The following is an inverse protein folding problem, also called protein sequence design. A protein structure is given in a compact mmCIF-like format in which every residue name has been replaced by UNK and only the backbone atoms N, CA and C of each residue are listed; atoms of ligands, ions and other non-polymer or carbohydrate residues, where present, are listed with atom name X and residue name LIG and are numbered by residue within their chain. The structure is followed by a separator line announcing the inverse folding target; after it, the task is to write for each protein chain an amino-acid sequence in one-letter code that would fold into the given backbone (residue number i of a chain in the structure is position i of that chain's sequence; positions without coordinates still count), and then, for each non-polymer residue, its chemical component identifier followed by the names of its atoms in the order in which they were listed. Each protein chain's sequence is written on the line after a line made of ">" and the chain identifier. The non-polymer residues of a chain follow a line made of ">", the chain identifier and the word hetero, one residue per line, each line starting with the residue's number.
data_IF_532734045075
#
_entry.id   IF_532734045075
#
_cell.length_a   1.000
_cell.length_b   1.000
_cell.length_c   1.000
_cell.angle_alpha   90.00
_cell.angle_beta   90.00
_cell.angle_gamma   90.00
#
_symmetry.space_group_name_H-M   'P 1'
#
loop_
_entity.id
_entity.type
_entity.pdbx_description
1 polymer ?
#
# COMPACT_ATOMS: atom_id res chain seq x y z
N UNK A 1 21.11 -36.92 -38.76
CA UNK A 1 22.21 -35.24 -38.23
C UNK A 1 20.89 -34.04 -37.84
N UNK A 2 21.06 -34.18 -36.56
CA UNK A 2 20.21 -33.32 -35.91
C UNK A 2 20.37 -31.67 -35.76
N UNK A 3 19.79 -30.94 -36.47
CA UNK A 3 20.02 -30.27 -36.19
C UNK A 3 19.35 -28.58 -35.07
N UNK A 4 20.26 -28.12 -34.22
CA UNK A 4 19.64 -27.72 -33.44
C UNK A 4 19.42 -26.02 -33.37
N UNK A 5 17.75 -26.17 -33.36
CA UNK A 5 17.26 -24.66 -33.32
C UNK A 5 18.26 -23.78 -32.32
N UNK A 6 19.04 -22.71 -33.28
CA UNK A 6 19.76 -21.83 -32.09
C UNK A 6 17.99 -20.96 -32.05
N UNK A 7 18.11 -21.04 -30.65
CA UNK A 7 17.09 -19.75 -29.86
C UNK A 7 17.58 -18.93 -30.45
N UNK A 8 16.56 -17.82 -30.60
CA UNK A 8 16.57 -16.22 -31.23
C UNK A 8 16.97 -15.67 -29.92
N UNK A 9 18.35 -14.71 -29.83
CA UNK A 9 19.04 -14.43 -28.82
C UNK A 9 17.96 -12.91 -28.75
N UNK A 10 17.15 -12.45 -27.84
CA UNK A 10 16.21 -11.39 -27.63
C UNK A 10 17.48 -10.29 -27.64
N UNK A 11 17.35 -8.92 -28.74
CA UNK A 11 18.21 -7.80 -28.81
C UNK A 11 17.40 -7.41 -27.42
N UNK A 12 17.93 -7.16 -26.31
CA UNK A 12 17.50 -6.29 -25.23
C UNK A 12 18.23 -4.73 -26.73
N UNK A 13 17.06 -4.01 -26.82
CA UNK A 13 16.95 -2.44 -27.47
C UNK A 13 17.11 -1.73 -26.07
N UNK A 14 18.46 -1.45 -25.69
CA UNK A 14 18.84 -0.67 -24.30
C UNK A 14 18.28 0.33 -24.69
N UNK A 15 16.87 0.88 -24.94
CA UNK A 15 16.85 2.80 -24.67
C UNK A 15 17.62 2.96 -23.04
N UNK A 16 17.61 4.03 -23.64
CA UNK A 16 18.13 4.65 -22.33
C UNK A 16 17.13 5.01 -21.22
N UNK A 17 16.91 4.14 -20.40
CA UNK A 17 15.83 4.15 -19.45
C UNK A 17 16.67 5.27 -18.55
N UNK A 18 15.18 6.35 -18.41
CA UNK A 18 15.48 7.24 -17.69
C UNK A 18 15.80 6.92 -16.45
N UNK A 19 16.77 7.20 -15.56
CA UNK A 19 16.72 7.04 -14.31
C UNK A 19 16.33 7.62 -13.04
N UNK A 20 15.26 7.08 -12.38
CA UNK A 20 14.62 7.66 -11.08
C UNK A 20 14.08 6.44 -9.83
N UNK A 21 15.17 7.22 -9.09
CA UNK A 21 15.47 6.46 -7.81
C UNK A 21 14.37 6.84 -6.86
N UNK A 22 14.22 5.84 -5.87
CA UNK A 22 13.72 5.97 -4.30
C UNK A 22 14.61 6.96 -3.68
N UNK A 23 13.92 7.74 -2.95
CA UNK A 23 14.56 8.51 -2.19
C UNK A 23 15.07 7.84 -0.30
N UNK A 24 15.85 8.17 0.13
CA UNK A 24 16.44 7.72 1.46
C UNK A 24 14.82 8.07 2.13
N UNK A 25 14.74 6.72 2.74
CA UNK A 25 13.48 7.22 3.89
C UNK A 25 12.12 7.18 3.22
N UNK A 26 11.99 7.19 1.68
CA UNK A 26 11.12 7.69 0.94
C UNK A 26 10.58 5.82 0.73
N UNK A 27 9.04 6.02 1.14
CA UNK A 27 8.02 4.78 0.94
C UNK A 27 7.86 4.51 -0.42
N UNK A 28 7.33 3.75 -0.65
CA UNK A 28 7.29 2.43 -2.09
C UNK A 28 6.23 3.14 -2.52
N UNK A 29 5.33 3.26 -2.07
CA UNK A 29 3.44 4.03 -2.56
C UNK A 29 4.40 5.42 -2.88
N UNK A 30 4.71 6.34 -1.63
CA UNK A 30 5.32 7.87 -2.31
C UNK A 30 6.24 7.72 -3.75
N UNK A 31 6.78 6.52 -4.00
CA UNK A 31 8.12 6.74 -4.82
C UNK A 31 6.95 6.26 -5.91
N UNK A 32 6.01 5.75 -5.85
CA UNK A 32 5.05 4.72 -6.73
C UNK A 32 4.14 6.38 -7.56
N UNK A 33 3.88 6.82 -6.39
CA UNK A 33 3.17 8.29 -7.07
C UNK A 33 3.52 9.28 -7.58
N UNK A 34 4.79 8.83 -6.85
CA UNK A 34 5.33 10.46 -7.62
C UNK A 34 5.97 9.96 -9.26
N UNK A 35 6.26 8.55 -9.22
CA UNK A 35 6.30 8.54 -10.46
C UNK A 35 5.21 8.28 -11.57
N UNK A 36 4.09 8.55 -11.10
CA UNK A 36 2.90 8.45 -12.13
C UNK A 36 3.01 10.14 -11.92
N UNK A 37 3.04 10.54 -11.14
CA UNK A 37 2.91 12.53 -11.34
C UNK A 37 4.05 12.81 -12.63
N UNK A 38 5.30 12.45 -12.34
CA UNK A 38 6.36 12.47 -13.70
C UNK A 38 5.80 11.40 -14.66
N UNK A 39 5.08 10.85 -15.04
CA UNK A 39 4.74 10.03 -16.11
C UNK A 39 3.62 10.70 -16.90
N UNK A 40 2.43 11.84 -15.82
CA UNK A 40 1.94 12.74 -16.44
C UNK A 40 1.95 13.72 -16.73
N UNK A 41 3.16 14.61 -16.09
CA UNK A 41 3.95 15.47 -16.65
C UNK A 41 4.79 15.39 -18.23
N UNK A 42 5.24 14.47 -18.60
CA UNK A 42 6.45 14.09 -19.63
C UNK A 42 6.26 12.92 -20.20
N UNK A 43 5.04 13.21 -21.22
CA UNK A 43 4.76 12.09 -22.21
C UNK A 43 5.46 10.48 -21.91
N UNK A 44 5.51 10.08 -20.73
CA UNK A 44 6.14 8.80 -20.29
C UNK A 44 5.04 7.75 -21.11
N UNK A 45 4.05 8.16 -21.66
CA UNK A 45 2.60 7.09 -22.35
C UNK A 45 4.19 6.70 -23.50
N UNK A 46 4.79 7.14 -23.97
CA UNK A 46 5.69 6.40 -25.06
C UNK A 46 6.66 5.35 -24.58
N UNK A 47 6.94 5.04 -22.68
CA UNK A 47 7.17 4.11 -22.59
C UNK A 47 5.99 2.87 -22.62
N UNK A 48 6.09 1.77 -23.05
CA UNK A 48 5.43 0.81 -22.57
C UNK A 48 5.53 -0.20 -21.17
N UNK A 49 4.27 -0.16 -20.95
CA UNK A 49 4.48 -1.02 -19.05
C UNK A 49 5.39 -2.05 -18.51
N UNK A 50 6.15 -2.62 -19.39
CA UNK A 50 7.27 -3.56 -19.25
C UNK A 50 8.68 -2.47 -18.64
N UNK A 51 9.13 -1.47 -19.57
CA UNK A 51 10.08 -0.11 -19.29
C UNK A 51 9.94 0.08 -17.94
N UNK A 52 8.23 0.60 -17.49
CA UNK A 52 8.43 1.27 -16.67
C UNK A 52 8.63 0.22 -15.39
N UNK A 53 8.26 -0.84 -15.52
CA UNK A 53 8.71 -2.13 -14.38
C UNK A 53 10.35 -1.96 -14.35
N UNK A 54 10.61 -2.14 -15.81
CA UNK A 54 12.30 -2.23 -15.40
C UNK A 54 12.93 -0.53 -14.33
N UNK A 55 12.15 0.85 -14.69
CA UNK A 55 12.79 1.74 -14.09
C UNK A 55 12.45 1.71 -12.42
N UNK A 56 11.57 0.83 -12.45
CA UNK A 56 10.80 1.07 -11.01
C UNK A 56 11.37 0.09 -9.99
N UNK A 57 12.15 -1.37 -10.55
CA UNK A 57 13.00 -2.56 -10.04
C UNK A 57 14.36 -1.84 -10.25
N UNK A 58 15.22 -0.99 -11.03
CA UNK A 58 16.21 -0.09 -10.79
C UNK A 58 15.96 0.81 -10.13
N UNK A 59 15.49 1.58 -9.61
CA UNK A 59 15.28 2.51 -8.49
C UNK A 59 14.78 2.04 -7.84
N UNK A 60 14.60 1.59 -7.22
CA UNK A 60 14.26 0.70 -5.94
C UNK A 60 15.38 0.74 -4.62
N UNK A 61 14.56 0.79 -3.75
CA UNK A 61 16.15 0.91 -2.90
C UNK A 61 15.95 -0.83 -2.01
N UNK A 62 17.59 -1.34 -1.92
CA UNK A 62 17.62 -2.82 -1.50
C UNK A 62 16.31 -3.40 -0.72
N UNK A 63 16.14 -2.68 0.17
CA UNK A 63 14.96 -3.00 1.49
C UNK A 63 13.72 -3.17 0.62
N UNK A 64 13.27 -1.95 -0.03
CA UNK A 64 12.48 -2.28 -0.92
C UNK A 64 11.93 -3.97 -2.03
N UNK A 65 13.07 -3.56 -2.25
CA UNK A 65 13.36 -4.67 -3.33
C UNK A 65 13.48 -6.27 -2.98
N UNK A 66 13.57 -6.34 -1.67
CA UNK A 66 13.64 -7.66 -0.96
C UNK A 66 11.90 -7.86 0.11
N UNK A 67 11.49 -6.87 -0.14
CA UNK A 67 10.13 -6.62 0.32
C UNK A 67 9.30 -7.07 -0.90
N UNK A 68 9.18 -6.57 -1.76
CA UNK A 68 8.64 -6.53 -3.18
C UNK A 68 9.06 -8.00 -3.48
N UNK A 69 10.18 -8.99 -3.19
CA UNK A 69 10.18 -10.31 -3.26
C UNK A 69 10.02 -11.28 -2.55
N UNK A 70 10.05 -10.67 -1.69
CA UNK A 70 9.17 -11.47 -0.12
C UNK A 70 7.39 -11.75 -0.39
N UNK A 71 7.25 -10.90 -1.53
CA UNK A 71 5.96 -11.27 -1.97
C UNK A 71 5.37 -11.95 -3.15
N UNK A 72 6.47 -12.57 -3.84
CA UNK A 72 6.38 -12.84 -4.89
C UNK A 72 7.42 -14.58 -4.92
N UNK A 73 6.26 -15.69 -4.43
CA UNK A 73 6.56 -17.05 -4.33
C UNK A 73 7.23 -17.31 -5.62
N UNK A 74 6.55 -16.75 -6.35
CA UNK A 74 7.52 -17.49 -7.94
C UNK A 74 8.52 -16.64 -8.50
N UNK A 75 9.34 -15.84 -8.01
CA UNK A 75 10.37 -14.92 -8.60
C UNK A 75 9.70 -14.19 -9.61
N UNK A 76 10.88 -12.97 -9.38
CA UNK A 76 10.26 -11.67 -10.51
C UNK A 76 10.32 -12.25 -12.00
N UNK A 77 11.57 -12.98 -12.16
CA UNK A 77 11.36 -13.49 -13.52
C UNK A 77 10.85 -14.27 -14.42
N UNK A 78 9.93 -14.81 -13.52
CA UNK A 78 8.72 -15.36 -14.17
C UNK A 78 7.05 -14.70 -14.85
N UNK A 79 7.56 -13.33 -14.05
CA UNK A 79 6.22 -12.56 -14.14
C UNK A 79 5.99 -12.01 -15.18
N UNK A 80 5.14 -11.53 -16.10
CA UNK A 80 5.02 -10.66 -17.11
C UNK A 80 4.71 -9.05 -16.66
N UNK A 81 4.10 -8.40 -17.83
CA UNK A 81 4.41 -6.73 -17.12
C UNK A 81 3.24 -6.48 -16.71
N UNK A 82 2.18 -7.11 -16.53
CA UNK A 82 0.94 -7.10 -15.48
C UNK A 82 0.92 -7.43 -14.42
N UNK A 83 1.34 -8.86 -14.35
CA UNK A 83 1.50 -9.48 -12.83
C UNK A 83 2.65 -8.35 -12.25
N UNK A 84 3.87 -7.81 -13.07
CA UNK A 84 4.50 -7.54 -12.02
C UNK A 84 3.86 -5.90 -11.83
N UNK A 85 3.22 -5.21 -11.98
CA UNK A 85 2.62 -4.14 -12.01
C UNK A 85 1.65 -4.03 -10.68
N UNK A 86 0.57 -5.37 -11.01
CA UNK A 86 -0.13 -5.67 -10.25
C UNK A 86 0.82 -5.73 -8.45
N UNK A 87 1.69 -6.59 -8.65
CA UNK A 87 2.45 -6.52 -7.64
C UNK A 87 3.13 -5.32 -6.77
N UNK A 88 3.25 -4.76 -7.66
CA UNK A 88 3.96 -3.15 -7.54
C UNK A 88 2.81 -2.29 -6.68
N UNK A 89 1.30 -2.36 -7.29
CA UNK A 89 -0.08 -1.61 -6.64
C UNK A 89 -0.52 -2.49 -5.50
N UNK A 90 -0.02 -3.74 -5.32
CA UNK A 90 -0.16 -4.83 -3.65
C UNK A 90 0.68 -3.87 -2.67
N UNK A 91 1.95 -3.89 -3.18
CA UNK A 91 3.40 -3.38 -2.26
C UNK A 91 2.95 -2.34 -1.90
N UNK A 92 2.39 -1.16 -2.38
CA UNK A 92 2.56 -0.07 -2.60
C UNK A 92 0.93 0.33 -1.38
N UNK A 93 -0.26 -0.41 -2.18
CA UNK A 93 -1.57 -0.24 -0.96
C UNK A 93 -1.20 -1.03 0.19
N UNK A 94 -0.39 -1.74 0.48
CA UNK A 94 -0.04 -2.38 1.84
C UNK A 94 0.69 -1.36 2.89
N UNK A 95 1.65 -0.93 1.99
CA UNK A 95 2.52 0.10 2.83
C UNK A 95 1.36 1.47 3.06
N UNK A 96 0.63 1.87 2.44
CA UNK A 96 -0.39 3.32 2.84
C UNK A 96 -0.76 2.63 3.69
N UNK A 97 -1.48 1.49 3.62
CA UNK A 97 -2.36 1.27 4.69
C UNK A 97 -1.50 1.03 6.04
N UNK A 98 -0.22 0.53 6.43
CA UNK A 98 0.62 0.54 7.30
C UNK A 98 0.36 2.16 8.18
N UNK A 99 1.10 3.28 7.02
CA UNK A 99 1.17 4.47 7.69
C UNK A 99 0.04 4.85 7.95
N UNK A 100 -1.41 4.83 6.89
CA UNK A 100 -2.47 5.33 7.41
C UNK A 100 -2.52 4.88 9.15
N UNK A 101 -2.68 3.60 9.52
CA UNK A 101 -2.63 2.79 10.70
C UNK A 101 -1.92 3.54 12.01
N UNK A 102 -0.72 3.97 11.21
CA UNK A 102 0.55 4.49 12.25
C UNK A 102 0.23 6.13 12.36
N UNK A 103 -0.36 6.53 11.65
CA UNK A 103 -0.59 7.83 12.28
C UNK A 103 -2.08 8.07 12.56
N UNK A 104 -2.95 7.01 13.01
CA UNK A 104 -4.09 6.96 13.74
C UNK A 104 -3.59 6.39 15.42
N UNK A 105 -2.54 5.96 15.75
CA UNK A 105 -1.73 6.10 17.21
C UNK A 105 -0.99 7.12 17.46
N UNK A 106 -1.25 8.00 16.84
CA UNK A 106 -0.45 9.75 16.98
C UNK A 106 -2.06 10.38 17.68
N UNK A 107 -1.91 9.70 18.90
CA UNK A 107 -3.06 10.89 19.78
C UNK A 107 -2.45 11.81 19.45
N UNK A 108 -3.95 12.74 19.61
CA UNK A 108 -4.08 14.25 19.77
C UNK A 108 -3.30 14.44 20.94
N UNK A 109 -2.64 15.61 20.58
CA UNK A 109 -1.24 16.11 21.62
C UNK A 109 -2.46 16.44 22.86
N UNK A 110 -1.82 15.63 24.38
CA UNK A 110 -2.14 15.59 25.79
C UNK A 110 -2.28 17.20 25.90
N UNK A 111 -3.40 17.72 25.38
CA UNK A 111 -3.73 18.95 26.33
C UNK A 111 -3.28 19.00 28.21
N UNK A 112 -2.53 18.85 28.41
CA UNK A 112 -2.43 18.97 29.67
C UNK A 112 -3.08 20.63 30.28
N UNK A 113 -4.14 19.81 30.96
CA UNK A 113 -5.07 21.03 31.53
C UNK A 113 -4.30 20.90 32.93
N UNK A 114 -3.32 21.51 32.95
CA UNK A 114 -2.96 22.41 34.11
C UNK A 114 -1.95 23.57 33.73
N UNK A 115 -2.20 24.53 32.91
CA UNK A 115 -1.17 26.13 33.38
C UNK A 115 -2.16 27.31 33.35
N UNK A 116 -2.64 27.56 34.75
CA UNK A 116 -3.57 28.89 33.99
C UNK A 116 -2.27 29.83 34.07
N UNK A 117 -2.75 31.05 32.90
CA UNK A 117 -2.15 32.12 33.30
C UNK A 117 -3.07 33.35 32.59
N UNK A 118 -3.83 34.16 33.57
CA UNK A 118 -4.68 34.80 32.82
C UNK A 118 -4.11 36.31 32.57
N UNK A 119 -4.33 36.57 31.35
CA UNK A 119 -4.20 37.40 30.62
C UNK A 119 -4.45 37.37 28.64
N UNK A 120 -6.03 37.98 28.88
CA UNK A 120 -6.62 38.99 28.36
C UNK A 120 -7.98 39.00 27.79
N UNK A 121 -8.69 40.25 28.88
CA UNK A 121 -9.91 40.37 29.27
C UNK A 121 -10.51 41.31 27.68
N UNK A 122 -11.80 41.13 27.49
CA UNK A 122 -12.87 42.18 26.89
C UNK A 122 -12.47 41.82 25.76
N UNK A 123 -13.80 41.19 25.02
CA UNK A 123 -15.04 41.74 24.16
C UNK A 123 -16.26 40.87 24.33
N UNK A 124 -17.36 41.36 24.65
CA UNK A 124 -18.55 41.47 24.48
C UNK A 124 -19.08 40.55 23.29
N UNK A 125 -20.43 40.54 23.31
CA UNK A 125 -21.58 39.72 23.82
C UNK A 125 -22.41 38.81 22.99
N UNK A 126 -23.27 38.23 24.08
CA UNK A 126 -24.27 37.49 24.20
C UNK A 126 -24.91 36.79 22.02
N UNK A 127 -25.25 35.37 22.10
CA UNK A 127 -26.30 34.73 21.83
C UNK A 127 -26.13 33.30 22.51
N UNK A 128 -27.02 33.20 23.73
CA UNK A 128 -28.07 31.97 23.92
C UNK A 128 -27.26 30.70 23.75
N UNK A 129 -27.35 30.40 25.11
CA UNK A 129 -27.81 28.81 25.31
C UNK A 129 -28.34 27.74 24.28
N UNK A 130 -27.07 26.63 23.80
CA UNK A 130 -27.29 24.88 23.36
C UNK A 130 -26.25 24.26 23.93
N UNK A 131 -25.87 24.30 25.03
CA UNK A 131 -24.78 22.95 25.31
C UNK A 131 -25.18 22.00 24.50
N UNK A 132 -24.16 21.78 23.58
CA UNK A 132 -24.08 20.57 22.82
C UNK A 132 -22.51 20.58 22.66
N UNK A 133 -22.15 19.13 23.07
CA UNK A 133 -20.57 18.76 23.08
C UNK A 133 -20.05 19.45 21.30
N UNK A 134 -18.63 19.61 21.04
CA UNK A 134 -17.95 19.80 19.74
C UNK A 134 -18.90 18.63 19.02
N UNK A 135 -19.41 18.83 17.70
CA UNK A 135 -19.82 18.33 16.57
C UNK A 135 -18.97 17.00 16.33
N UNK A 136 -18.25 15.95 16.97
CA UNK A 136 -17.16 15.31 15.99
C UNK A 136 -17.07 15.03 14.90
N UNK A 137 -16.38 15.63 13.54
CA UNK A 137 -16.34 15.02 12.80
C UNK A 137 -16.63 13.94 12.46
N UNK A 138 -16.92 13.40 11.26
CA UNK A 138 -16.92 12.15 10.49
C UNK A 138 -15.46 11.76 11.07
N UNK A 139 -14.73 10.75 11.57
CA UNK A 139 -13.40 10.23 11.44
C UNK A 139 -12.88 9.70 10.32
N UNK A 140 -13.89 9.28 9.44
CA UNK A 140 -13.52 8.90 7.83
C UNK A 140 -13.45 9.88 6.54
N UNK A 141 -14.96 11.19 6.81
CA UNK A 141 -14.95 11.83 5.78
C UNK A 141 -14.72 13.67 6.27
N UNK A 142 -14.66 13.42 7.40
CA UNK A 142 -14.37 14.62 8.17
C UNK A 142 -15.29 15.99 8.20
N UNK A 143 -16.63 14.77 7.39
CA UNK A 143 -17.99 16.06 7.77
C UNK A 143 -18.70 15.67 8.80
N UNK A 144 -19.58 17.04 9.21
CA UNK A 144 -20.33 17.29 10.45
C UNK A 144 -21.46 16.68 10.09
N UNK A 145 -21.97 16.50 9.09
CA UNK A 145 -23.76 16.20 8.49
C UNK A 145 -24.04 14.97 8.91
N UNK A 146 -23.19 13.74 9.32
CA UNK A 146 -23.35 12.81 9.31
C UNK A 146 -22.86 11.91 10.39
N UNK A 147 -23.22 10.36 11.69
CA UNK A 147 -22.71 10.18 12.57
C UNK A 147 -21.03 8.95 11.34
N UNK A 148 -20.60 8.55 12.65
CA UNK A 148 -19.60 7.83 11.50
C UNK A 148 -19.90 6.11 10.95
N UNK A 149 -21.20 6.21 12.16
CA UNK A 149 -22.08 4.56 10.95
C UNK A 149 -22.59 5.18 9.76
N UNK A 150 -22.94 6.13 9.24
CA UNK A 150 -24.05 6.60 8.40
C UNK A 150 -22.96 7.16 7.30
N UNK A 151 -21.79 7.00 7.61
CA UNK A 151 -20.71 7.40 6.65
C UNK A 151 -20.64 6.57 5.14
N UNK A 152 -20.19 7.23 4.44
CA UNK A 152 -20.26 6.08 2.69
C UNK A 152 -19.11 5.62 2.89
N UNK A 153 -17.85 6.28 3.17
CA UNK A 153 -16.57 5.71 3.49
C UNK A 153 -16.70 4.95 4.68
N UNK A 154 -17.46 4.85 5.76
CA UNK A 154 -16.91 3.87 6.70
C UNK A 154 -17.45 2.41 6.36
N UNK A 155 -19.53 2.41 5.43
CA UNK A 155 -20.01 1.94 4.78
C UNK A 155 -18.71 0.71 4.08
N UNK A 156 -17.76 1.02 3.19
CA UNK A 156 -16.86 1.00 2.41
C UNK A 156 -16.16 0.23 2.75
N UNK A 157 -15.28 1.19 4.10
CA UNK A 157 -13.99 0.41 4.70
C UNK A 157 -14.75 -0.50 5.11
N UNK A 158 -16.10 -0.82 6.14
CA UNK A 158 -16.36 -2.23 6.68
C UNK A 158 -16.57 -3.68 5.69
N UNK A 159 -17.42 -2.70 4.32
CA UNK A 159 -17.11 -3.85 3.31
C UNK A 159 -16.12 -4.73 2.64
N UNK A 160 -14.60 -3.64 2.65
CA UNK A 160 -13.88 -4.24 2.45
C UNK A 160 -12.87 -5.05 4.09
N UNK A 161 -13.58 -4.49 4.95
CA UNK A 161 -12.78 -5.67 5.78
C UNK A 161 -13.44 -7.25 5.70
N UNK A 162 -14.70 -7.20 5.81
CA UNK A 162 -15.48 -8.42 5.35
C UNK A 162 -15.25 -8.90 4.39
N UNK A 163 -14.52 -8.42 3.02
CA UNK A 163 -14.02 -9.06 1.82
C UNK A 163 -12.37 -9.69 2.23
N UNK A 164 -11.94 -8.89 3.44
CA UNK A 164 -10.49 -9.43 3.95
C UNK A 164 -10.69 -10.54 4.46
N UNK A 165 -11.55 -10.66 5.55
CA UNK A 165 -11.91 -11.82 6.17
C UNK A 165 -12.19 -12.67 5.62
N UNK A 166 -13.17 -12.83 4.67
CA UNK A 166 -13.76 -14.06 3.62
C UNK A 166 -12.52 -14.26 2.89
N UNK A 167 -11.21 -13.69 2.36
CA UNK A 167 -9.92 -14.12 1.92
C UNK A 167 -9.26 -14.64 2.70
N UNK A 168 -8.72 -14.26 3.98
CA UNK A 168 -8.63 -15.02 4.62
C UNK A 168 -8.67 -16.19 5.17
N UNK A 169 -9.91 -16.38 4.90
CA UNK A 169 -10.41 -17.69 5.57
C UNK A 169 -9.95 -18.69 4.29
N UNK A 170 -10.60 -18.07 3.48
CA UNK A 170 -10.11 -18.59 1.98
C UNK A 170 -8.34 -19.40 2.09
N UNK A 171 -7.65 -18.48 2.02
CA UNK A 171 -6.38 -18.93 2.89
C UNK A 171 -5.72 -19.58 3.14
N UNK A 172 -6.29 -19.44 4.84
CA UNK A 172 -5.98 -20.54 5.63
C UNK A 172 -6.66 -21.82 5.19
N UNK A 173 -7.71 -22.48 4.64
CA UNK A 173 -8.11 -23.03 4.55
C UNK A 173 -7.48 -24.07 3.02
N UNK A 174 -6.94 -23.00 2.35
CA UNK A 174 -6.01 -23.59 1.12
C UNK A 174 -4.55 -23.95 2.12
N UNK A 175 -4.04 -23.23 3.00
CA UNK A 175 -3.06 -23.54 3.69
C UNK A 175 -3.13 -24.67 4.27
N UNK A 176 -4.39 -25.16 4.94
CA UNK A 176 -4.65 -26.65 5.64
C UNK A 176 -4.30 -27.75 4.31
N UNK A 177 -5.18 -27.42 3.92
CA UNK A 177 -5.50 -28.04 2.58
C UNK A 177 -3.96 -28.83 1.58
N UNK A 178 -2.78 -27.48 1.94
CA UNK A 178 -1.23 -27.74 1.34
C UNK A 178 -0.78 -29.04 2.44
N UNK A 179 -1.13 -28.30 3.78
CA UNK A 179 -0.19 -28.94 5.36
C UNK A 179 -0.43 -30.80 5.16
N UNK A 180 -2.00 -30.43 4.78
CA UNK A 180 -2.59 -32.16 4.95
C UNK A 180 -2.21 -32.77 3.56
N UNK A 181 -1.85 -32.52 2.15
CA UNK A 181 -1.14 -33.32 1.45
C UNK A 181 -0.18 -33.34 1.39
N UNK A 182 0.92 -32.00 1.91
CA UNK A 182 2.24 -32.85 2.39
C UNK A 182 2.77 -33.66 3.22
N UNK A 183 1.81 -33.89 4.18
CA UNK A 183 1.65 -35.07 4.64
C UNK A 183 1.31 -36.26 4.44
N UNK A 184 0.13 -36.25 3.90
CA UNK A 184 -0.20 -37.33 2.74
C UNK A 184 1.75 -37.95 1.67
N UNK A 185 2.13 -36.91 1.14
CA UNK A 185 3.00 -37.51 0.67
C UNK A 185 4.58 -37.21 1.22
N UNK A 186 4.54 -37.81 2.45
CA UNK A 186 5.56 -38.16 3.97
C UNK A 186 6.58 -36.90 3.72
N UNK A 187 6.28 -35.97 2.72
CA UNK A 187 7.43 -34.49 2.77
C UNK A 187 7.64 -33.76 4.00
N UNK A 188 7.06 -34.51 5.00
CA UNK A 188 7.47 -33.44 5.94
C UNK A 188 8.54 -34.53 6.94
N UNK A 189 9.76 -34.41 6.63
CA UNK A 189 10.48 -34.66 7.54
C UNK A 189 10.37 -34.17 8.63
N UNK A 190 10.56 -35.34 9.94
CA UNK A 190 10.17 -35.74 11.31
C UNK A 190 11.78 -35.38 12.17
N UNK A 191 11.98 -33.68 12.14
CA UNK A 191 12.94 -33.55 12.80
C UNK A 191 12.54 -33.89 14.60
N UNK A 192 13.12 -34.54 14.40
CA UNK A 192 13.41 -35.06 16.39
C UNK A 192 14.49 -34.19 16.53
#
# INVERSE_FOLDING_TARGET
>A
KKKKKKKPKKKKITMAVFHFPQFEHELFWQYLSRLNDYRAQYMLFMYNKWEICDVLLEGMTYETRALLESMCYRGLDSLNADDMWDLFESLASYQWQCECSSEALVSPPSYDLHNQSPCIDQYRDACDHSSSSPIDACSYCQSFDHNVHSCLSFAEFNDSCARIDVLMEIIKEQQDNLVSKMREFSLLYETD
#
